data_IF_304824365359
#
_entry.id   IF_304824365359
#
_cell.length_a   1.000
_cell.length_b   1.000
_cell.length_c   1.000
_cell.angle_alpha   90.00
_cell.angle_beta   90.00
_cell.angle_gamma   90.00
#
_symmetry.space_group_name_H-M   'P 1'
#
loop_
_entity.id
_entity.type
_entity.pdbx_description
1 polymer ?
#
# COMPACT_ATOMS: atom_id res chain seq x y z
N UNK A 1 16.56 3.33 -23.23
CA UNK A 1 15.36 2.84 -23.28
C UNK A 1 14.98 1.85 -22.80
N UNK A 2 14.15 1.72 -21.98
CA UNK A 2 13.77 0.25 -20.62
C UNK A 2 13.02 0.27 -21.18
N UNK A 3 12.78 0.16 -22.35
CA UNK A 3 11.02 -0.41 -22.26
C UNK A 3 10.89 -1.54 -21.65
N UNK A 4 11.46 -2.34 -21.75
CA UNK A 4 11.21 -3.74 -21.31
C UNK A 4 11.11 -3.84 -19.75
N UNK A 5 11.27 -2.37 -19.29
CA UNK A 5 11.87 -2.48 -18.14
C UNK A 5 10.53 -1.70 -16.80
N UNK A 6 9.57 -0.95 -18.17
CA UNK A 6 8.48 -0.11 -18.01
C UNK A 6 7.68 -1.07 -17.14
N UNK A 7 7.58 -1.42 -16.01
CA UNK A 7 6.27 -2.27 -15.59
C UNK A 7 5.13 -0.88 -14.83
N UNK A 8 3.94 -1.34 -15.60
CA UNK A 8 3.09 -0.10 -15.34
C UNK A 8 2.46 -0.36 -14.17
N UNK A 9 2.92 0.07 -12.77
CA UNK A 9 1.80 0.00 -11.54
C UNK A 9 0.61 0.60 -11.65
N UNK A 10 -0.05 0.47 -11.36
CA UNK A 10 -1.52 1.22 -11.32
C UNK A 10 -2.12 1.06 -9.28
N UNK A 11 -2.51 1.87 -9.22
CA UNK A 11 -3.31 1.82 -7.92
C UNK A 11 -4.87 1.77 -8.03
N UNK A 12 -5.37 0.99 -7.33
CA UNK A 12 -7.35 1.58 -7.20
C UNK A 12 -7.61 1.31 -5.86
N UNK A 13 -8.75 1.76 -5.24
CA UNK A 13 -9.29 1.24 -4.28
C UNK A 13 -10.42 1.61 -4.59
N UNK A 14 -11.78 1.29 -2.90
CA UNK A 14 -13.15 1.80 -2.96
C UNK A 14 -13.00 3.29 -2.61
N UNK A 15 -13.75 3.92 -3.08
CA UNK A 15 -13.98 5.21 -2.93
C UNK A 15 -14.70 5.67 -1.40
N UNK A 16 -15.94 4.71 -1.19
CA UNK A 16 -16.39 4.74 -0.38
C UNK A 16 -15.30 4.59 1.27
N UNK A 17 -14.80 3.54 1.10
CA UNK A 17 -13.36 2.93 1.67
C UNK A 17 -12.27 3.98 2.19
N UNK A 18 -11.81 4.85 1.00
CA UNK A 18 -11.16 5.88 1.10
C UNK A 18 -12.01 6.93 2.15
N UNK A 19 -12.93 7.38 1.89
CA UNK A 19 -13.64 8.47 3.04
C UNK A 19 -13.99 7.53 4.36
N UNK A 20 -13.99 6.26 4.21
CA UNK A 20 -14.15 5.42 5.91
C UNK A 20 -12.72 5.95 6.24
N UNK A 21 -11.81 5.68 5.61
CA UNK A 21 -10.29 5.57 6.28
C UNK A 21 -10.03 6.92 6.94
N UNK A 22 -10.60 7.86 5.99
CA UNK A 22 -10.18 9.72 6.45
C UNK A 22 -10.56 9.71 7.64
N UNK A 23 -11.89 9.45 7.79
CA UNK A 23 -12.74 9.54 9.03
C UNK A 23 -12.63 8.81 10.28
N UNK A 24 -11.60 7.70 10.48
CA UNK A 24 -11.51 6.60 11.02
C UNK A 24 -10.01 6.57 11.25
N UNK A 25 -8.85 7.17 10.48
CA UNK A 25 -7.75 7.35 10.43
C UNK A 25 -6.62 8.49 9.68
N UNK A 26 -7.60 9.36 9.61
CA UNK A 26 -7.09 10.97 8.76
C UNK A 26 -5.89 10.41 7.56
N UNK A 27 -5.84 9.50 7.00
CA UNK A 27 -5.23 9.00 6.03
C UNK A 27 -6.40 8.61 4.62
N UNK A 28 -6.11 9.14 3.81
CA UNK A 28 -6.39 9.60 2.02
C UNK A 28 -5.71 8.17 1.22
N UNK A 29 -6.54 7.47 0.62
CA UNK A 29 -5.70 6.35 -0.35
C UNK A 29 -4.79 6.99 -1.39
N UNK A 30 -4.99 8.40 -1.52
CA UNK A 30 -3.95 8.63 -2.31
C UNK A 30 -2.66 8.88 -1.42
N UNK A 31 -2.90 9.49 -0.44
CA UNK A 31 -1.15 9.50 0.38
C UNK A 31 -0.72 8.31 0.47
N UNK A 32 -1.69 7.05 0.95
CA UNK A 32 -1.96 5.97 0.73
C UNK A 32 -0.60 5.23 -0.26
N UNK A 33 -1.24 5.35 -1.36
CA UNK A 33 -0.43 4.87 -2.47
C UNK A 33 1.25 5.50 -2.60
N UNK A 34 1.46 6.87 -1.55
CA UNK A 34 3.21 7.41 -1.91
C UNK A 34 3.74 6.75 -1.26
N UNK A 35 3.57 5.88 -0.13
CA UNK A 35 4.17 5.00 0.78
C UNK A 35 5.25 4.14 -0.24
N UNK A 36 4.75 3.98 -1.96
CA UNK A 36 4.83 3.15 -2.59
C UNK A 36 6.27 3.77 -3.45
N UNK A 37 6.07 5.14 -2.83
CA UNK A 37 7.57 6.26 -3.92
C UNK A 37 8.44 6.00 -3.14
N UNK A 38 8.44 6.00 -1.46
CA UNK A 38 9.61 5.57 -0.98
C UNK A 38 10.51 4.50 -1.20
N UNK A 39 12.00 4.93 -1.39
CA UNK A 39 12.59 3.82 -1.66
C UNK A 39 13.15 2.95 -0.83
N UNK A 40 12.41 3.27 0.40
CA UNK A 40 12.95 2.10 1.56
C UNK A 40 12.05 1.67 2.09
N UNK A 41 10.93 1.61 1.66
CA UNK A 41 9.32 0.60 2.08
C UNK A 41 9.62 -0.33 2.36
N UNK A 42 9.13 -0.85 2.66
CA UNK A 42 9.50 -2.29 3.86
C UNK A 42 7.87 -2.84 3.72
N UNK A 43 7.99 -3.98 2.52
CA UNK A 43 6.58 -5.23 2.48
C UNK A 43 6.49 -6.09 3.14
N UNK A 44 5.63 -6.85 4.08
CA UNK A 44 5.44 -7.96 5.08
C UNK A 44 3.76 -8.58 4.56
N UNK A 45 4.47 -9.82 5.06
CA UNK A 45 3.20 -10.78 4.32
C UNK A 45 2.21 -10.08 5.40
N UNK A 46 0.97 -9.88 5.49
CA UNK A 46 -0.11 -10.45 6.77
C UNK A 46 -0.68 -11.53 6.45
N UNK A 47 -2.10 -11.76 6.40
CA UNK A 47 -2.49 -13.05 6.26
C UNK A 47 -3.99 -12.88 5.43
N UNK A 48 -3.82 -14.27 4.97
CA UNK A 48 -4.66 -14.62 4.02
C UNK A 48 -6.55 -14.14 4.08
N UNK A 49 -7.00 -13.42 3.18
CA UNK A 49 -8.26 -13.21 3.71
C UNK A 49 -9.39 -14.50 3.36
N UNK A 50 -10.90 -14.21 4.08
CA UNK A 50 -11.39 -15.23 3.84
C UNK A 50 -11.53 -16.09 2.29
N UNK A 51 -11.66 -15.15 1.21
CA UNK A 51 -11.38 -15.08 -0.22
C UNK A 51 -10.36 -16.17 -0.88
N UNK A 52 -9.09 -16.08 -0.07
CA UNK A 52 -7.78 -16.63 -0.38
C UNK A 52 -6.75 -15.53 -0.23
N UNK A 53 -6.94 -14.59 -0.74
CA UNK A 53 -6.41 -13.48 -1.01
C UNK A 53 -5.17 -13.12 0.21
N UNK A 54 -3.60 -13.05 -0.70
CA UNK A 54 -3.00 -12.64 0.51
C UNK A 54 -2.70 -10.95 0.37
N UNK A 55 -3.36 -10.83 2.10
CA UNK A 55 -2.68 -8.96 1.83
C UNK A 55 -1.18 -8.74 2.46
N UNK A 56 -1.22 -7.68 2.26
CA UNK A 56 0.50 -7.02 2.40
C UNK A 56 0.24 -5.65 3.11
N UNK A 57 1.14 -5.74 3.78
CA UNK A 57 1.44 -4.71 4.76
C UNK A 57 2.88 -3.65 3.93
N UNK A 58 2.73 -2.89 3.65
CA UNK A 58 3.83 -1.47 3.29
C UNK A 58 3.95 -0.63 4.25
N UNK A 59 5.30 -0.36 4.50
CA UNK A 59 5.39 0.63 5.83
C UNK A 59 6.45 1.59 5.08
N UNK A 60 5.85 2.61 5.14
CA UNK A 60 7.05 3.83 4.58
C UNK A 60 6.63 5.43 4.58
N UNK A 61 7.78 6.05 4.02
CA UNK A 61 7.17 7.58 4.64
C UNK A 61 6.73 8.27 3.51
N UNK A 62 5.11 9.14 4.16
CA UNK A 62 5.21 9.89 3.17
C UNK A 62 4.95 11.42 3.67
N UNK A 63 5.85 12.63 3.67
CA UNK A 63 5.61 13.53 3.89
C UNK A 63 6.46 13.82 5.40
N UNK A 64 7.23 13.03 5.52
CA UNK A 64 7.60 12.70 7.30
C UNK A 64 6.80 12.23 7.65
N UNK A 65 5.96 11.51 7.25
CA UNK A 65 5.08 10.49 8.27
C UNK A 65 5.21 9.23 7.77
N UNK A 66 5.28 8.27 8.63
CA UNK A 66 5.21 6.79 8.34
C UNK A 66 3.72 6.38 8.60
N UNK A 67 3.74 5.53 7.08
CA UNK A 67 2.17 5.22 7.24
C UNK A 67 2.66 3.77 7.09
N UNK A 68 1.55 2.97 7.17
CA UNK A 68 1.37 1.57 6.92
C UNK A 68 0.11 1.27 6.04
N UNK A 69 0.45 0.71 4.90
CA UNK A 69 -0.72 0.54 3.65
C UNK A 69 -1.25 -1.20 4.01
N UNK A 70 -1.97 -1.25 3.63
CA UNK A 70 -2.64 -2.56 3.66
C UNK A 70 -3.50 -2.96 2.48
N UNK A 71 -2.88 -3.88 1.13
CA UNK A 71 -3.11 -4.02 0.04
C UNK A 71 -3.09 -5.62 -0.22
N UNK A 72 -3.30 -5.07 -1.52
CA UNK A 72 -3.54 -6.65 -2.39
C UNK A 72 -2.76 -6.55 -3.75
N UNK A 73 -1.96 -7.34 -4.73
CA UNK A 73 -1.21 -7.50 -5.86
C UNK A 73 -2.60 -8.17 -6.50
N UNK A 74 -3.10 -7.56 -7.55
CA UNK A 74 -3.76 -7.71 -9.30
C UNK A 74 -2.97 -7.67 -10.13
N UNK A 75 -3.01 -8.59 -10.96
CA UNK A 75 -2.87 -8.34 -12.21
C UNK A 75 -3.55 -8.32 -13.48
N UNK A 76 -3.61 -7.05 -14.44
CA UNK A 76 -4.68 -7.40 -15.53
C UNK A 76 -4.13 -7.91 -16.98
N UNK A 77 -5.12 -8.45 -17.58
CA UNK A 77 -5.14 -9.52 -18.59
C UNK A 77 -3.80 -8.74 -19.43
N UNK A 78 -3.51 -7.25 -19.68
CA UNK A 78 -2.26 -6.94 -20.10
C UNK A 78 -0.90 -7.60 -19.26
N UNK A 79 -1.13 -7.67 -18.63
CA UNK A 79 0.02 -7.44 -17.62
C UNK A 79 0.37 -6.68 -16.80
N UNK A 80 -0.27 -5.54 -16.72
CA UNK A 80 -0.16 -4.70 -15.80
C UNK A 80 -0.76 -4.99 -14.24
N UNK A 81 0.40 -4.87 -13.34
CA UNK A 81 0.38 -4.48 -11.90
C UNK A 81 -0.59 -3.69 -11.38
N UNK A 82 -1.09 -4.40 -10.68
CA UNK A 82 -2.15 -3.49 -9.92
C UNK A 82 -2.43 -3.62 -8.54
N UNK A 83 -2.62 -2.59 -7.47
CA UNK A 83 -2.24 -2.59 -6.20
C UNK A 83 -3.59 -1.68 -5.85
N UNK A 84 -3.98 -2.61 -4.41
CA UNK A 84 -5.56 -2.37 -4.33
C UNK A 84 -5.67 -2.27 -3.14
N UNK A 85 -5.57 -0.77 -2.57
CA UNK A 85 -5.33 -0.17 -1.68
C UNK A 85 -6.73 -0.73 -0.38
N UNK A 86 -6.59 -1.43 0.68
CA UNK A 86 -7.75 -1.99 1.46
C UNK A 86 -8.05 -0.97 2.84
N UNK A 87 -6.85 -0.46 3.67
CA UNK A 87 -6.23 0.37 4.82
C UNK A 87 -5.35 0.86 4.34
N UNK A 88 -5.49 2.11 5.51
CA UNK A 88 -4.14 3.16 5.29
C UNK A 88 -4.52 3.77 7.42
N UNK A 89 -2.95 3.85 7.77
CA UNK A 89 -3.01 4.09 9.21
C UNK A 89 -1.53 4.92 9.03
N UNK A 90 -1.57 5.25 10.23
CA UNK A 90 -0.35 6.04 10.45
C UNK A 90 0.37 4.33 11.18
N UNK A 91 1.90 4.24 11.68
CA UNK A 91 2.42 2.97 12.19
C UNK A 91 2.19 3.15 13.44
N UNK A 92 2.22 1.99 14.18
CA UNK A 92 2.64 2.12 15.64
C UNK A 92 3.89 1.74 16.24
N UNK A 93 4.47 2.44 17.06
CA UNK A 93 5.82 2.02 17.65
C UNK A 93 6.70 0.49 17.51
N UNK A 94 5.66 -0.46 17.23
CA UNK A 94 6.71 -1.50 17.17
C UNK A 94 6.77 -1.65 15.56
N UNK A 95 6.14 -1.26 14.84
CA UNK A 95 6.03 -1.50 14.02
C UNK A 95 7.20 0.04 12.55
N UNK A 96 7.18 0.87 13.32
CA UNK A 96 8.15 1.74 13.16
C UNK A 96 9.49 1.12 13.05
N UNK A 97 9.97 0.48 14.01
CA UNK A 97 11.12 -0.74 14.44
C UNK A 97 11.78 -1.09 13.02
N UNK A 98 10.85 -1.98 12.35
CA UNK A 98 11.16 -2.76 11.45
C UNK A 98 11.53 -1.94 9.95
N UNK A 99 10.94 -0.74 9.55
CA UNK A 99 11.27 -0.02 8.90
C UNK A 99 13.28 0.79 9.26
N UNK A 100 12.77 1.11 10.19
CA UNK A 100 14.16 1.93 10.70
C UNK A 100 15.38 0.88 11.00
N UNK A 101 15.44 -0.18 10.73
CA UNK A 101 16.33 -1.50 10.93
C UNK A 101 17.49 -1.47 10.02
#
# INVERSE_FOLDING_TARGET
>A
MCYTLCITVRFEWDEEKDVANQRKHGVDFESAARVFADPDYVLREDRTDEGGEMRWHAIGLVEAVLLLVVHVYRSSIDGEEIIRIISARRTRKQERRGYFQ
#
